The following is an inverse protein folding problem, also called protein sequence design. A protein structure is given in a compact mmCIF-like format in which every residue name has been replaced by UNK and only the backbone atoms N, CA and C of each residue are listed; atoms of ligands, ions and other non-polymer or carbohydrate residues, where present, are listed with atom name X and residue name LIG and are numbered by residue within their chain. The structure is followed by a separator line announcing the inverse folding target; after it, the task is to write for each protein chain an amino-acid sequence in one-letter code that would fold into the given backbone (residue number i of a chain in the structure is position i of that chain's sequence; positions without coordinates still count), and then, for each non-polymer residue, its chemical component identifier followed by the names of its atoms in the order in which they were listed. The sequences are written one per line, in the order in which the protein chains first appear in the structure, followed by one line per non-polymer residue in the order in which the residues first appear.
data_IF_124549051022
#
_entry.id   IF_124549051022
#
_cell.length_a   1.000
_cell.length_b   1.000
_cell.length_c   1.000
_cell.angle_alpha   90.00
_cell.angle_beta   90.00
_cell.angle_gamma   90.00
#
_symmetry.space_group_name_H-M   'P 1'
#
loop_
_entity.id
_entity.type
_entity.pdbx_description
1 polymer ?
#
# COMPACT_ATOMS: atom_id res chain seq x y z
N UNK A 1 -15.79 -4.69 2.85
CA UNK A 1 -14.52 -4.34 1.65
C UNK A 1 -13.61 -3.86 1.52
N UNK A 2 -12.39 -4.49 1.44
CA UNK A 2 -10.55 -4.39 2.13
C UNK A 2 -10.42 -4.64 0.60
N UNK A 3 -9.04 -3.79 0.43
CA UNK A 3 -8.28 -4.06 -0.64
C UNK A 3 -7.49 -5.31 -0.56
N UNK A 4 -7.62 -5.81 -1.47
CA UNK A 4 -6.76 -7.10 -1.94
C UNK A 4 -5.60 -6.97 -2.84
N UNK A 5 -4.50 -7.19 -2.69
CA UNK A 5 -2.93 -7.46 -3.83
C UNK A 5 -3.30 -8.94 -4.63
N UNK A 6 -3.33 -8.97 -6.08
CA UNK A 6 -2.98 -10.01 -6.30
C UNK A 6 -1.80 -9.87 -7.14
N UNK A 7 -1.25 -11.54 -7.23
CA UNK A 7 -0.01 -11.94 -8.58
C UNK A 7 -0.46 -12.73 -9.14
N UNK A 8 -0.36 -13.22 -10.05
CA UNK A 8 -0.99 -14.06 -11.62
C UNK A 8 0.34 -14.03 -12.37
N UNK A 9 -0.40 -15.01 -13.92
CA UNK A 9 -0.30 -14.84 -14.96
C UNK A 9 -1.02 -14.54 -15.55
N UNK A 10 -1.53 -14.00 -16.88
CA UNK A 10 -2.43 -13.69 -17.88
C UNK A 10 -2.63 -15.00 -18.81
N UNK A 11 -3.29 -15.16 -19.83
CA UNK A 11 -3.58 -16.36 -20.67
C UNK A 11 -2.09 -16.04 -21.69
N UNK A 12 -1.58 -15.35 -21.86
CA UNK A 12 0.10 -14.39 -22.91
C UNK A 12 1.55 -15.35 -22.42
N UNK A 13 1.10 -15.65 -20.76
CA UNK A 13 2.53 -15.95 -19.74
C UNK A 13 2.99 -14.88 -19.75
N UNK A 14 2.53 -13.76 -19.45
CA UNK A 14 2.65 -12.24 -19.14
C UNK A 14 2.52 -12.35 -17.39
N UNK A 15 3.23 -12.05 -16.05
CA UNK A 15 3.49 -11.39 -15.04
C UNK A 15 2.44 -10.66 -14.60
N UNK A 16 1.30 -10.54 -14.25
CA UNK A 16 0.54 -9.42 -13.71
C UNK A 16 0.13 -9.25 -12.37
N UNK A 17 0.22 -7.85 -11.93
CA UNK A 17 0.05 -7.84 -10.44
C UNK A 17 -0.57 -6.60 -9.95
N UNK A 18 -1.94 -6.36 -9.23
CA UNK A 18 -2.78 -5.57 -8.87
C UNK A 18 -3.32 -5.69 -7.70
N UNK A 19 -4.14 -4.84 -7.98
CA UNK A 19 -5.23 -3.98 -6.47
C UNK A 19 -6.44 -3.99 -7.18
N UNK A 20 -7.10 -4.79 -5.84
CA UNK A 20 -8.71 -4.92 -6.41
C UNK A 20 -9.28 -4.74 -4.73
N UNK A 21 -10.77 -3.78 -5.10
CA UNK A 21 -11.64 -3.95 -3.56
C UNK A 21 -12.54 -5.09 -3.85
N UNK A 22 -12.57 -6.22 -3.11
CA UNK A 22 -13.51 -7.08 -2.64
C UNK A 22 -14.19 -7.13 -1.22
N UNK A 23 -15.14 -8.00 -1.25
CA UNK A 23 -15.48 -8.29 0.04
C UNK A 23 -14.70 -9.36 0.76
N UNK A 24 -14.53 -10.23 0.09
CA UNK A 24 -13.52 -11.49 0.67
C UNK A 24 -12.42 -11.86 -0.86
N UNK A 25 -11.56 -12.63 -0.42
CA UNK A 25 -10.51 -13.58 -0.83
C UNK A 25 -11.41 -14.12 -2.51
N UNK A 26 -12.36 -15.12 -2.05
CA UNK A 26 -12.90 -15.60 -3.11
C UNK A 26 -13.89 -15.05 -4.46
N UNK A 27 -14.34 -13.70 -3.60
CA UNK A 27 -14.78 -12.64 -5.06
C UNK A 27 -13.74 -12.21 -5.55
N UNK A 28 -12.42 -12.23 -5.20
CA UNK A 28 -11.33 -11.81 -5.97
C UNK A 28 -11.06 -12.39 -6.69
N UNK A 29 -10.81 -14.14 -6.46
CA UNK A 29 -10.34 -14.62 -7.60
C UNK A 29 -11.74 -15.34 -8.51
N UNK A 30 -12.94 -15.02 -8.36
CA UNK A 30 -13.88 -14.84 -9.36
C UNK A 30 -13.83 -13.95 -10.39
N UNK A 31 -13.02 -12.66 -9.72
CA UNK A 31 -13.43 -11.19 -10.76
C UNK A 31 -11.81 -11.77 -11.51
N UNK A 32 -10.90 -12.19 -10.94
CA UNK A 32 -9.74 -12.45 -12.20
C UNK A 32 -9.55 -13.52 -12.89
N UNK A 33 -10.59 -14.52 -12.49
CA UNK A 33 -10.81 -16.20 -13.17
C UNK A 33 -11.69 -15.44 -14.79
N UNK A 34 -12.55 -14.46 -14.32
CA UNK A 34 -13.21 -13.69 -15.56
C UNK A 34 -12.15 -13.12 -16.28
N UNK A 35 -11.27 -12.94 -16.16
CA UNK A 35 -10.46 -11.87 -16.95
C UNK A 35 -8.91 -12.65 -17.55
N UNK A 36 -9.26 -14.03 -17.44
CA UNK A 36 -8.08 -15.40 -17.73
C UNK A 36 -7.21 -14.62 -16.91
N UNK A 37 -6.95 -14.63 -15.81
CA UNK A 37 -6.04 -14.43 -14.71
C UNK A 37 -5.40 -15.62 -13.80
N UNK A 38 -4.33 -16.63 -14.16
CA UNK A 38 -3.96 -17.72 -13.35
C UNK A 38 -3.31 -16.86 -11.80
N UNK A 39 -4.16 -16.98 -11.18
CA UNK A 39 -3.97 -16.25 -9.59
C UNK A 39 -2.47 -17.39 -8.84
N UNK A 40 -1.13 -16.70 -8.75
CA UNK A 40 -0.53 -17.67 -7.85
C UNK A 40 -0.60 -16.92 -6.58
N UNK A 41 -0.95 -15.56 -6.43
CA UNK A 41 -1.36 -15.31 -4.92
C UNK A 41 -1.86 -14.36 -4.92
N UNK A 42 -2.73 -14.12 -3.79
CA UNK A 42 -3.86 -13.14 -3.03
C UNK A 42 -3.53 -12.62 -1.51
N UNK A 43 -3.44 -11.72 -1.41
CA UNK A 43 -2.52 -10.98 -0.05
C UNK A 43 -3.55 -10.00 0.00
N UNK A 44 -4.07 -10.06 1.50
CA UNK A 44 -4.75 -8.88 1.84
C UNK A 44 -4.31 -7.47 2.57
N UNK A 45 -4.62 -6.41 1.81
CA UNK A 45 -3.93 -4.92 1.86
C UNK A 45 -5.00 -5.11 3.33
N UNK A 46 -4.10 -5.16 4.37
CA UNK A 46 -4.96 -4.46 5.66
C UNK A 46 -3.90 -3.50 5.57
N UNK A 47 -5.51 -2.28 5.60
CA UNK A 47 -4.75 -0.66 5.41
C UNK A 47 -3.77 -0.63 6.55
N UNK A 48 -2.72 -0.65 6.41
CA UNK A 48 -1.52 0.35 6.75
C UNK A 48 -1.74 1.48 5.85
N UNK A 49 -2.18 2.82 6.77
CA UNK A 49 -2.56 4.00 6.33
C UNK A 49 -0.78 4.47 5.85
N UNK A 50 -0.31 3.82 4.82
CA UNK A 50 0.98 4.76 4.42
C UNK A 50 0.48 5.56 3.61
N UNK A 51 0.61 6.65 4.47
CA UNK A 51 0.28 8.22 4.05
C UNK A 51 1.38 8.43 2.85
N UNK A 52 0.56 8.08 1.47
CA UNK A 52 1.75 8.45 0.52
C UNK A 52 2.57 9.55 0.56
N UNK A 53 3.10 10.60 1.05
CA UNK A 53 4.08 11.53 0.83
C UNK A 53 4.39 11.55 -0.66
N UNK A 54 4.19 12.78 -1.11
CA UNK A 54 4.68 13.22 -2.82
C UNK A 54 5.60 13.26 -3.25
N UNK A 55 6.83 12.17 -3.14
CA UNK A 55 7.82 12.09 -3.45
C UNK A 55 8.71 11.37 -3.76
N UNK A 56 8.78 10.00 -2.89
CA UNK A 56 9.53 9.79 -2.25
C UNK A 56 9.46 8.06 -3.17
N UNK A 57 10.32 7.84 -4.62
CA UNK A 57 10.46 6.57 -5.33
C UNK A 57 10.34 5.36 -4.16
N UNK A 58 9.63 4.22 -4.50
CA UNK A 58 9.69 3.22 -3.47
C UNK A 58 10.85 2.36 -3.88
N UNK A 59 12.03 2.39 -3.12
CA UNK A 59 12.96 1.62 -3.00
C UNK A 59 13.34 1.38 -2.16
N UNK A 60 13.05 -0.22 -1.96
CA UNK A 60 13.29 -1.16 -0.42
C UNK A 60 14.16 -0.61 0.18
N UNK A 61 13.39 -0.64 1.71
CA UNK A 61 14.62 -0.16 3.07
C UNK A 61 13.87 0.35 4.05
N UNK A 62 13.34 -0.47 4.93
CA UNK A 62 13.50 -0.01 6.84
C UNK A 62 14.24 1.17 6.64
N UNK A 63 14.36 1.96 6.43
CA UNK A 63 15.32 3.20 6.86
C UNK A 63 14.49 3.66 8.65
N UNK A 64 15.31 3.01 9.45
CA UNK A 64 15.43 3.11 10.92
C UNK A 64 15.99 4.09 11.09
N UNK A 65 14.69 4.96 12.06
CA UNK A 65 14.92 6.19 11.68
C UNK A 65 15.57 6.76 13.17
N UNK A 66 16.39 7.29 12.98
CA UNK A 66 17.53 7.55 14.25
C UNK A 66 16.60 8.34 15.72
N UNK A 67 17.18 8.45 16.36
CA UNK A 67 16.34 9.32 17.63
C UNK A 67 16.62 10.38 17.35
N UNK A 68 17.31 11.20 16.54
CA UNK A 68 17.94 12.72 16.48
C UNK A 68 16.37 12.88 15.79
N UNK A 69 16.26 12.17 15.09
CA UNK A 69 15.25 12.37 13.41
C UNK A 69 14.35 12.69 14.24
N UNK A 70 13.52 12.11 14.92
CA UNK A 70 12.18 12.19 15.74
C UNK A 70 12.26 13.57 16.58
N UNK A 71 13.45 13.80 17.20
CA UNK A 71 13.39 15.32 17.84
C UNK A 71 13.23 16.26 17.32
N UNK A 72 13.55 16.25 15.68
CA UNK A 72 13.69 17.65 14.67
C UNK A 72 12.08 17.44 14.23
N UNK A 73 11.25 16.37 13.81
CA UNK A 73 10.01 16.48 13.55
C UNK A 73 9.24 16.69 14.63
N UNK A 74 9.54 16.25 16.09
CA UNK A 74 8.40 16.88 16.79
C UNK A 74 8.40 18.33 16.88
N UNK A 75 9.72 18.51 17.55
CA UNK A 75 9.85 20.21 16.75
C UNK A 75 9.12 20.95 16.01
N UNK A 76 9.30 20.49 14.82
CA UNK A 76 8.28 21.16 13.45
C UNK A 76 6.66 20.92 13.44
N UNK A 77 6.32 19.44 14.17
CA UNK A 77 5.18 19.37 13.74
C UNK A 77 4.34 20.24 15.66
N UNK A 78 5.28 20.61 16.05
CA UNK A 78 4.48 21.63 17.44
C UNK A 78 4.65 23.22 17.40
N UNK A 79 5.68 23.55 16.06
CA UNK A 79 5.43 24.84 15.85
C UNK A 79 4.36 25.18 14.28
N UNK A 80 4.18 23.83 14.02
CA UNK A 80 2.97 24.13 12.62
C UNK A 80 1.22 24.44 13.67
N UNK A 81 1.40 23.49 14.86
CA UNK A 81 0.17 23.57 15.88
C UNK A 81 -0.07 25.03 16.41
N UNK A 82 1.01 25.54 16.75
CA UNK A 82 1.11 26.95 17.10
C UNK A 82 1.09 27.71 16.67
N UNK A 83 1.54 28.01 14.97
CA UNK A 83 0.89 28.87 14.58
C UNK A 83 -0.64 28.73 13.86
N UNK A 84 -1.40 27.84 14.73
CA UNK A 84 -2.60 27.94 13.85
C UNK A 84 -3.77 28.67 15.34
N UNK A 85 -3.22 29.05 16.35
CA UNK A 85 -3.66 29.67 17.42
C UNK A 85 -3.91 31.28 17.10
N UNK A 86 -5.14 32.15 16.89
CA UNK A 86 -5.21 33.22 16.64
C UNK A 86 -4.81 34.27 18.42
#
# INVERSE_FOLDING_TARGET
MIWYRYQGTNSQGKHVSGRIHAADRDEVASRLQDQDLKIERIEEEESELAFSIPGVSASAGSQKLSSRDYDVISDHLSDLTRARLP
#
